data_IF_659118964055
#
_entry.id   IF_659118964055
#
_cell.length_a   1.000
_cell.length_b   1.000
_cell.length_c   1.000
_cell.angle_alpha   90.00
_cell.angle_beta   90.00
_cell.angle_gamma   90.00
#
_symmetry.space_group_name_H-M   'P 1'
#
loop_
_entity.id
_entity.type
_entity.pdbx_description
1 polymer ?
#
# COMPACT_ATOMS: atom_id res chain seq x y z
N UNK A 1 3.70 -7.71 -6.68
CA UNK A 1 2.99 -7.36 -6.04
C UNK A 1 1.41 -6.73 -6.34
N UNK A 2 0.38 -7.28 -5.74
CA UNK A 2 -1.42 -6.75 -6.60
C UNK A 2 -1.55 -7.98 -7.75
N UNK A 3 -0.80 -9.04 -7.19
CA UNK A 3 -1.23 -10.56 -8.30
C UNK A 3 -2.69 -10.81 -7.85
N UNK A 4 -3.66 -10.80 -6.86
CA UNK A 4 -4.11 -11.60 -6.14
C UNK A 4 -5.55 -11.03 -6.24
N UNK A 5 -6.26 -12.22 -6.72
CA UNK A 5 -8.04 -11.53 -6.78
C UNK A 5 -8.65 -12.16 -5.65
N UNK A 6 -9.80 -11.57 -5.15
CA UNK A 6 -10.75 -12.09 -4.32
C UNK A 6 -12.16 -12.63 -4.82
N UNK A 7 -12.41 -13.72 -4.93
CA UNK A 7 -13.77 -13.94 -5.11
C UNK A 7 -14.46 -14.37 -3.92
N UNK A 8 -15.73 -14.18 -3.20
CA UNK A 8 -16.21 -14.42 -1.86
C UNK A 8 -15.34 -15.35 -1.13
N UNK A 9 -15.35 -16.74 -1.14
CA UNK A 9 -14.09 -17.52 -0.30
C UNK A 9 -13.15 -17.83 -1.07
N UNK A 10 -13.39 -17.60 -2.25
CA UNK A 10 -11.87 -17.91 -3.10
C UNK A 10 -10.28 -16.91 -3.44
N UNK A 11 -9.60 -17.29 -3.26
CA UNK A 11 -8.50 -16.26 -3.60
C UNK A 11 -7.79 -16.47 -4.47
N UNK A 12 -7.07 -16.47 -6.05
CA UNK A 12 -6.36 -16.65 -7.30
C UNK A 12 -5.32 -15.45 -7.55
N UNK A 13 -4.12 -16.08 -7.76
CA UNK A 13 -3.28 -15.89 -8.30
C UNK A 13 -3.30 -15.24 -10.40
N UNK A 14 -3.38 -14.09 -10.19
CA UNK A 14 -3.54 -13.85 -11.81
C UNK A 14 -1.96 -14.28 -12.28
N UNK A 15 -0.95 -14.19 -11.97
CA UNK A 15 0.46 -14.21 -12.71
C UNK A 15 0.35 -15.81 -12.84
N UNK A 16 0.27 -16.86 -11.71
CA UNK A 16 0.52 -18.14 -12.14
C UNK A 16 -0.48 -18.60 -12.17
N UNK A 17 -1.70 -18.41 -11.64
CA UNK A 17 -2.70 -19.39 -11.67
C UNK A 17 -3.48 -19.50 -10.61
N UNK A 18 -2.57 -19.76 -9.67
CA UNK A 18 -3.08 -20.98 -8.26
C UNK A 18 -4.16 -20.16 -7.55
N UNK A 19 -4.87 -20.94 -7.03
CA UNK A 19 -6.58 -21.17 -6.50
C UNK A 19 -6.57 -21.82 -5.46
N UNK A 20 -7.20 -21.10 -4.35
CA UNK A 20 -7.06 -21.41 -3.07
C UNK A 20 -8.83 -20.87 -2.43
N UNK A 21 -9.62 -21.71 -1.44
CA UNK A 21 -10.64 -21.20 -0.56
C UNK A 21 -10.06 -21.20 0.78
N UNK A 22 -10.87 -19.73 1.16
CA UNK A 22 -10.32 -19.52 2.33
C UNK A 22 -12.07 -19.88 3.30
N UNK A 23 -12.12 -20.67 4.50
CA UNK A 23 -13.30 -20.96 5.26
C UNK A 23 -13.48 -19.55 6.37
N UNK A 24 -14.01 -19.80 6.81
CA UNK A 24 -14.81 -18.75 7.94
C UNK A 24 -13.77 -18.52 8.81
N UNK A 25 -13.01 -18.98 9.02
CA UNK A 25 -11.51 -19.12 10.14
C UNK A 25 -10.48 -18.51 10.52
N UNK A 26 -10.69 -18.42 8.31
CA UNK A 26 -9.04 -17.92 7.61
C UNK A 26 -7.94 -18.67 7.56
N UNK A 27 -8.53 -20.17 7.29
CA UNK A 27 -7.98 -21.65 6.82
C UNK A 27 -7.91 -21.29 5.10
N UNK A 28 -6.80 -21.77 4.84
CA UNK A 28 -6.82 -22.59 3.15
C UNK A 28 -7.06 -23.98 3.49
N UNK A 29 -7.32 -24.13 2.11
CA UNK A 29 -7.87 -25.57 1.64
C UNK A 29 -6.57 -26.46 1.81
N UNK A 30 -6.48 -27.77 2.42
CA UNK A 30 -5.53 -28.32 2.72
C UNK A 30 -4.58 -28.65 1.61
N UNK A 31 -4.64 -28.36 0.39
CA UNK A 31 -3.45 -28.80 -0.62
C UNK A 31 -2.94 -27.21 -0.87
N UNK A 32 -2.96 -26.13 -0.30
CA UNK A 32 -2.54 -24.82 -0.40
C UNK A 32 -1.42 -24.67 0.18
N UNK A 33 -0.07 -23.91 -0.18
CA UNK A 33 1.12 -24.09 0.56
C UNK A 33 1.36 -23.43 1.72
N UNK A 34 0.15 -22.44 2.39
CA UNK A 34 -0.26 -22.09 3.82
C UNK A 34 -1.21 -22.37 4.20
N UNK A 35 -1.30 -22.62 5.28
CA UNK A 35 -2.35 -23.36 6.14
C UNK A 35 -3.71 -22.50 6.59
N UNK A 36 -3.14 -20.85 6.97
CA UNK A 36 -3.88 -19.96 7.55
C UNK A 36 -3.60 -18.35 6.64
N UNK A 37 -4.41 -17.57 6.44
CA UNK A 37 -4.29 -16.05 6.07
C UNK A 37 -3.08 -15.48 7.00
N UNK A 38 -3.26 -16.05 8.18
CA UNK A 38 -1.61 -15.27 8.98
C UNK A 38 -0.08 -16.00 8.54
N UNK A 39 -0.36 -17.06 8.62
CA UNK A 39 1.14 -17.93 7.77
C UNK A 39 1.20 -16.97 6.70
N UNK A 40 0.65 -16.93 5.31
CA UNK A 40 0.78 -16.20 4.39
C UNK A 40 0.49 -14.70 4.25
N UNK A 41 0.42 -13.88 5.57
CA UNK A 41 0.56 -12.69 5.66
C UNK A 41 1.93 -12.29 6.36
N UNK A 42 2.57 -13.37 7.09
CA UNK A 42 4.29 -13.16 7.30
C UNK A 42 5.07 -13.47 6.70
N UNK A 43 4.62 -14.44 5.66
CA UNK A 43 5.62 -14.72 4.59
C UNK A 43 5.69 -13.53 3.30
N UNK A 44 4.17 -12.58 3.22
CA UNK A 44 4.38 -11.51 2.73
C UNK A 44 5.15 -10.94 3.06
N UNK A 45 5.06 -10.47 4.56
CA UNK A 45 5.86 -9.27 5.04
C UNK A 45 7.50 -9.53 4.56
N UNK A 46 7.82 -11.31 4.57
CA UNK A 46 9.39 -11.74 4.41
C UNK A 46 9.53 -10.96 3.37
N UNK A 47 8.84 -11.29 2.38
CA UNK A 47 9.42 -11.21 1.06
C UNK A 47 9.41 -9.45 0.32
N UNK A 48 8.40 -8.67 1.41
CA UNK A 48 8.24 -7.40 1.04
C UNK A 48 9.80 -6.81 1.65
N UNK A 49 9.96 -7.17 3.02
CA UNK A 49 11.60 -6.93 3.21
C UNK A 49 12.50 -7.56 2.72
N UNK A 50 12.95 -8.46 1.80
CA UNK A 50 13.88 -9.18 1.33
C UNK A 50 14.08 -8.13 -0.29
N UNK A 51 12.45 -8.03 -0.74
CA UNK A 51 12.39 -7.25 -2.19
C UNK A 51 12.61 -5.59 -1.59
N UNK A 52 12.34 -4.72 -0.73
CA UNK A 52 13.12 -3.53 0.14
C UNK A 52 14.56 -3.72 -0.53
N UNK A 53 15.09 -4.94 0.11
CA UNK A 53 16.80 -4.50 0.49
C UNK A 53 17.07 -5.04 -0.97
N UNK A 54 16.83 -5.78 -1.82
CA UNK A 54 17.43 -5.75 -3.28
C UNK A 54 16.99 -4.80 -3.95
N UNK A 55 16.16 -3.53 -3.75
CA UNK A 55 15.56 -2.67 -4.84
C UNK A 55 16.84 -1.98 -4.29
N UNK A 56 17.48 -0.92 -5.63
CA UNK A 56 18.18 0.93 -5.44
C UNK A 56 16.99 1.68 -5.01
N UNK A 57 17.46 2.84 -4.86
CA UNK A 57 16.53 4.04 -4.31
C UNK A 57 15.96 4.62 -5.42
N UNK A 58 16.30 4.37 -6.63
CA UNK A 58 15.56 4.66 -8.09
C UNK A 58 14.18 3.59 -8.64
N UNK A 59 14.72 2.73 -8.05
CA UNK A 59 13.68 1.53 -8.20
C UNK A 59 12.01 2.02 -7.60
N UNK A 60 11.41 2.27 -8.82
CA UNK A 60 9.73 2.37 -8.28
C UNK A 60 9.43 1.04 -7.74
N UNK A 61 9.26 0.38 -6.54
CA UNK A 61 9.01 -0.45 -6.16
C UNK A 61 7.56 -1.12 -6.54
N UNK A 62 6.24 -0.04 -6.39
CA UNK A 62 5.67 -0.33 -7.43
C UNK A 62 4.45 0.87 -7.59
N UNK A 63 3.30 1.38 -8.40
CA UNK A 63 2.54 2.48 -8.10
C UNK A 63 1.29 2.04 -8.26
N UNK A 64 -0.11 3.18 -8.14
CA UNK A 64 -1.43 2.88 -8.11
C UNK A 64 -1.88 4.00 -9.11
N UNK A 65 -2.57 3.89 -10.29
CA UNK A 65 -3.18 5.16 -10.70
C UNK A 65 -4.67 5.27 -10.38
N UNK A 66 -5.20 6.25 -10.90
CA UNK A 66 -6.55 6.92 -10.43
C UNK A 66 -6.68 7.09 -8.96
N UNK A 67 -5.72 7.73 -7.93
CA UNK A 67 -5.79 8.10 -6.86
C UNK A 67 -5.93 9.39 -6.71
N UNK A 68 -6.44 10.01 -5.58
CA UNK A 68 -6.97 11.15 -5.36
C UNK A 68 -6.05 11.49 -3.84
N UNK A 69 -5.40 12.72 -3.63
CA UNK A 69 -4.60 12.97 -3.18
C UNK A 69 -6.11 13.99 -2.30
N UNK A 70 -5.80 14.20 -1.16
CA UNK A 70 -6.80 15.22 -0.49
C UNK A 70 -5.63 15.92 0.70
N UNK A 71 -5.62 17.27 1.11
CA UNK A 71 -4.84 17.86 2.50
C UNK A 71 -6.31 17.68 3.50
N UNK A 72 -5.73 17.76 4.79
CA UNK A 72 -6.95 17.48 5.51
C UNK A 72 -6.62 18.90 6.72
N UNK A 73 -7.31 19.78 6.90
CA UNK A 73 -6.91 20.95 7.75
C UNK A 73 -7.40 20.39 9.32
N UNK A 74 -7.26 21.49 10.42
CA UNK A 74 -7.19 21.14 11.61
C UNK A 74 -8.77 21.01 11.69
N UNK A 75 -9.47 21.99 10.67
CA UNK A 75 -11.42 21.98 11.20
C UNK A 75 -11.95 20.70 10.24
N UNK A 76 -10.73 19.70 10.33
CA UNK A 76 -11.38 18.10 9.51
C UNK A 76 -12.33 18.67 7.99
N UNK A 77 -12.25 19.82 7.19
CA UNK A 77 -11.97 19.87 5.95
C UNK A 77 -10.95 19.46 4.97
N UNK A 78 -11.44 18.78 4.33
CA UNK A 78 -10.28 18.02 3.16
C UNK A 78 -10.60 19.26 1.86
N UNK A 79 -9.52 19.49 1.50
CA UNK A 79 -8.95 20.35 0.67
C UNK A 79 -8.26 19.50 -0.28
N UNK A 80 -8.96 18.76 -2.02
CA UNK A 80 -8.10 18.20 -2.91
C UNK A 80 -7.14 18.73 -3.36
N UNK A 81 -6.02 18.12 -3.60
CA UNK A 81 -4.68 18.19 -4.48
C UNK A 81 -4.75 18.16 -5.82
N UNK A 82 -5.32 16.81 -6.11
CA UNK A 82 -5.44 16.52 -7.26
C UNK A 82 -5.83 14.97 -7.28
N UNK A 83 -5.99 14.52 -8.46
CA UNK A 83 -6.04 13.18 -9.04
C UNK A 83 -4.93 12.73 -9.91
N UNK A 84 -4.25 11.79 -10.11
CA UNK A 84 -3.51 11.39 -10.83
C UNK A 84 -2.89 9.98 -10.32
N UNK A 85 -1.47 9.69 -10.33
CA UNK A 85 -0.77 8.49 -9.93
C UNK A 85 0.33 8.50 -9.20
N UNK A 86 0.12 7.52 -8.20
CA UNK A 86 1.36 7.06 -6.75
C UNK A 86 2.08 6.20 -7.39
N UNK A 87 3.95 6.66 -7.02
CA UNK A 87 4.85 5.40 -7.28
C UNK A 87 5.39 5.68 -5.81
N UNK A 88 5.86 4.48 -5.54
CA UNK A 88 6.37 4.00 -4.46
C UNK A 88 7.47 3.48 -4.61
N UNK A 89 8.76 4.20 -3.88
CA UNK A 89 10.32 4.09 -4.10
C UNK A 89 10.86 3.61 -2.35
N UNK A 90 11.91 3.24 -2.77
CA UNK A 90 12.86 2.85 -1.24
C UNK A 90 12.84 4.10 0.28
N UNK A 91 12.69 5.53 -0.51
CA UNK A 91 13.30 6.63 0.30
C UNK A 91 11.95 7.32 0.30
N UNK A 92 11.07 7.36 -0.75
CA UNK A 92 10.31 8.06 -1.07
C UNK A 92 9.19 7.26 -1.70
N UNK A 93 7.62 8.53 -1.51
CA UNK A 93 6.66 8.47 -2.60
C UNK A 93 6.53 9.56 -3.25
N UNK A 94 6.53 9.44 -4.72
CA UNK A 94 5.88 10.72 -5.56
C UNK A 94 4.07 10.63 -6.05
N UNK A 95 3.52 11.50 -5.68
CA UNK A 95 2.81 11.65 -6.41
C UNK A 95 2.41 12.04 -8.07
N UNK A 96 1.78 11.73 -8.89
CA UNK A 96 2.34 13.00 -10.29
C UNK A 96 0.82 12.92 -10.75
N UNK A 97 0.37 14.09 -10.30
CA UNK A 97 -0.75 14.53 -10.57
C UNK A 97 -0.72 15.25 -11.88
N UNK A 98 -2.36 16.19 -12.64
CA UNK A 98 -2.05 16.77 -13.81
C UNK A 98 -1.44 18.27 -13.87
N UNK A 99 -1.93 18.67 -13.02
CA UNK A 99 -1.35 19.97 -12.28
C UNK A 99 0.36 19.88 -11.57
N UNK A 100 0.52 19.09 -10.88
CA UNK A 100 1.93 19.06 -10.25
C UNK A 100 2.59 17.67 -9.80
N UNK A 101 3.38 17.93 -9.44
CA UNK A 101 4.07 16.34 -9.26
C UNK A 101 4.34 17.00 -7.18
N UNK A 102 4.18 16.43 -6.30
CA UNK A 102 4.05 15.85 -5.30
C UNK A 102 5.67 15.18 -4.61
N UNK A 103 6.48 15.25 -3.90
CA UNK A 103 7.46 14.46 -3.62
C UNK A 103 7.50 14.39 -1.97
N UNK A 104 6.99 13.21 -1.72
CA UNK A 104 6.92 12.91 -0.22
C UNK A 104 8.28 11.93 0.70
N UNK A 105 9.53 12.72 1.28
CA UNK A 105 10.63 11.87 1.99
C UNK A 105 10.10 10.75 2.72
N UNK A 106 9.86 9.54 2.62
CA UNK A 106 9.39 8.70 3.95
C UNK A 106 10.35 8.98 5.29
N UNK A 107 11.38 9.37 5.55
CA UNK A 107 11.96 9.84 6.63
C UNK A 107 11.35 11.31 7.32
N UNK A 108 10.96 11.80 6.35
CA UNK A 108 10.07 12.76 7.45
C UNK A 108 8.52 13.09 7.43
N UNK A 109 8.26 11.75 7.03
CA UNK A 109 6.71 11.07 7.44
C UNK A 109 6.48 10.99 8.77
N UNK A 110 5.18 10.95 9.11
CA UNK A 110 4.85 10.44 10.56
C UNK A 110 3.83 10.08 10.69
N UNK A 111 3.17 9.07 11.30
CA UNK A 111 2.11 8.57 11.66
C UNK A 111 1.20 8.60 10.58
N UNK A 112 1.79 7.66 9.69
CA UNK A 112 1.38 6.86 8.63
C UNK A 112 0.77 5.92 9.15
N UNK A 113 -0.69 5.53 8.50
CA UNK A 113 -2.00 4.85 8.36
C UNK A 113 -2.90 4.68 7.93
N UNK A 114 -3.54 3.25 7.90
CA UNK A 114 -4.49 3.01 7.07
C UNK A 114 -6.15 3.33 7.31
N UNK A 115 -6.80 4.42 7.12
CA UNK A 115 -7.97 4.51 8.01
C UNK A 115 -9.29 3.73 6.98
N UNK A 116 -9.79 3.04 7.22
CA UNK A 116 -10.92 1.49 6.70
C UNK A 116 -9.93 0.87 5.89
N UNK A 117 -10.75 0.65 4.21
CA UNK A 117 -9.66 -0.27 4.04
C UNK A 117 -8.87 0.13 2.91
N UNK A 118 -9.35 1.49 2.82
CA UNK A 118 -8.79 2.00 0.89
C UNK A 118 -8.15 3.58 0.97
N UNK A 119 -7.89 4.02 2.86
CA UNK A 119 -7.31 5.21 2.52
C UNK A 119 -5.96 5.13 3.48
N UNK A 120 -5.16 5.72 2.78
CA UNK A 120 -3.78 5.92 3.31
C UNK A 120 -3.78 7.70 4.13
N UNK A 121 -3.15 7.45 5.04
CA UNK A 121 -3.51 9.11 5.64
C UNK A 121 -1.84 8.71 6.43
N UNK A 122 -1.11 10.09 6.57
CA UNK A 122 -0.01 10.71 7.23
C UNK A 122 -0.11 12.06 7.17
N UNK A 123 1.36 12.26 8.13
CA UNK A 123 1.74 13.75 8.28
C UNK A 123 3.09 13.84 7.43
N UNK A 124 3.01 15.09 6.90
CA UNK A 124 4.79 15.22 6.04
C UNK A 124 5.46 15.76 7.16
N UNK A 125 6.50 16.03 6.62
CA UNK A 125 7.72 16.82 7.14
C UNK A 125 7.06 18.37 7.99
N UNK A 126 6.48 18.94 6.94
CA UNK A 126 5.64 20.65 7.47
C UNK A 126 4.93 20.41 8.64
N UNK A 127 3.97 19.37 8.52
CA UNK A 127 2.88 19.03 9.63
C UNK A 127 1.54 19.23 8.73
N UNK A 128 1.66 19.09 7.53
CA UNK A 128 0.74 18.94 6.85
C UNK A 128 0.12 17.77 6.85
N UNK A 129 -1.72 17.51 6.64
CA UNK A 129 -1.99 16.35 6.95
C UNK A 129 -2.25 15.71 5.66
N UNK A 130 -2.15 14.48 5.08
CA UNK A 130 -2.91 14.00 4.30
C UNK A 130 -3.43 12.71 4.15
N UNK A 131 -4.71 12.82 3.09
CA UNK A 131 -4.97 11.37 2.97
C UNK A 131 -4.87 11.14 1.01
N UNK A 132 -4.76 9.90 0.97
CA UNK A 132 -4.81 9.35 -0.55
C UNK A 132 -5.94 8.19 -0.64
N UNK A 133 -6.77 8.46 -1.83
CA UNK A 133 -7.82 7.42 -1.75
C UNK A 133 -7.46 7.07 -3.18
N UNK A 134 -8.38 5.79 -3.53
CA UNK A 134 -8.68 5.24 -5.12
C UNK A 134 -10.32 4.82 -4.79
N UNK A 135 -10.64 5.87 -5.92
CA UNK A 135 -12.44 4.57 -6.22
C UNK A 135 -12.39 3.00 -6.42
N UNK A 136 -10.92 2.71 -6.96
CA UNK A 136 -10.92 1.73 -7.29
C UNK A 136 -9.99 0.82 -6.17
N UNK A 137 -10.29 -0.15 -5.72
CA UNK A 137 -9.56 -0.94 -4.52
C UNK A 137 -8.10 -1.50 -4.55
N UNK A 138 -7.62 -0.40 -4.05
CA UNK A 138 -5.88 -0.47 -4.38
C UNK A 138 -5.32 -1.01 -2.99
N UNK A 139 -4.24 -1.87 -2.89
CA UNK A 139 -3.84 -2.74 -1.47
C UNK A 139 -3.08 -1.45 -0.92
N UNK A 140 -3.52 -0.39 0.04
CA UNK A 140 -2.92 0.18 0.62
C UNK A 140 -1.81 -0.19 1.90
N UNK A 141 -1.96 -1.30 2.14
CA UNK A 141 -0.73 -1.89 3.43
C UNK A 141 0.03 -1.96 2.56
N UNK A 142 0.72 -2.09 1.33
CA UNK A 142 1.90 -2.30 0.68
C UNK A 142 2.69 -0.94 1.23
N UNK A 143 1.62 0.37 0.98
CA UNK A 143 2.34 1.78 1.29
C UNK A 143 3.08 1.82 2.63
N UNK A 144 2.04 1.45 3.81
CA UNK A 144 2.20 1.10 5.23
C UNK A 144 3.44 0.30 5.27
N UNK A 145 3.63 -0.95 5.07
CA UNK A 145 4.52 -1.63 4.97
C UNK A 145 6.11 -1.29 4.62
N UNK A 146 6.38 -0.79 3.35
CA UNK A 146 7.68 0.09 3.40
C UNK A 146 8.09 0.85 3.44
N UNK A 147 6.72 2.08 4.44
CA UNK A 147 7.81 3.30 5.53
C UNK A 147 7.59 2.41 6.92
N UNK A 148 7.38 1.27 7.21
CA UNK A 148 7.63 0.57 8.26
C UNK A 148 8.98 -0.23 8.15
N UNK A 149 9.17 -0.31 7.07
CA UNK A 149 10.38 -0.89 6.63
C UNK A 149 11.97 0.12 6.76
N UNK A 150 11.20 1.33 6.27
CA UNK A 150 12.09 2.26 5.98
C UNK A 150 12.58 2.82 7.61
N UNK A 151 11.86 2.82 8.41
CA UNK A 151 11.64 2.80 9.84
C UNK A 151 12.53 2.13 11.22
N UNK A 152 12.87 0.92 10.29
CA UNK A 152 13.23 -0.13 11.41
C UNK A 152 15.19 -0.09 10.69
N UNK A 153 15.21 0.84 9.68
CA UNK A 153 16.80 0.83 9.02
C UNK A 153 17.29 2.37 9.82
#
# INVERSE_FOLDING_TARGET
>A
IDTLQTHKDSVSCKECGTSTKIDSYGNFLPDFKFRTVEEWDSWQDEFYAEYYKSCDSETILFSDENVCVNTVTSEHETKNVGSGKICMYKEKFVFEGEEKTIEFDLSQISDMSIYGRKTLVFTDGTGAHYEVKSEKLINVRKYLTIYNLKKEV
#
